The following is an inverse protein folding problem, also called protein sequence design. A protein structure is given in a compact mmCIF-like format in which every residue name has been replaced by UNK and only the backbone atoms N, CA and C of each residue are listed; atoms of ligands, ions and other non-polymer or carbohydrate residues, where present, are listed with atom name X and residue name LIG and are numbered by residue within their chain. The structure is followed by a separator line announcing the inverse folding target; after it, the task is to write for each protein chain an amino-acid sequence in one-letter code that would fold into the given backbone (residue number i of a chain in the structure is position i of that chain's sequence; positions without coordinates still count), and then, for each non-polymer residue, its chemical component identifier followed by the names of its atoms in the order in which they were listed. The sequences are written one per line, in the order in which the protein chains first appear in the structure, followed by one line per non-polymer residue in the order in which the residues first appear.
data_IF_910340906893
#
_entry.id   IF_910340906893
#
_cell.length_a   1.000
_cell.length_b   1.000
_cell.length_c   1.000
_cell.angle_alpha   90.00
_cell.angle_beta   90.00
_cell.angle_gamma   90.00
#
_symmetry.space_group_name_H-M   'P 1'
#
loop_
_entity.id
_entity.type
_entity.pdbx_description
1 polymer ?
#
# COMPACT_ATOMS: atom_id res chain seq x y z
N UNK A 1 5.15 13.54 1.06
CA UNK A 1 4.94 15.05 1.36
C UNK A 1 4.86 15.71 0.23
N UNK A 2 6.25 15.63 -1.17
CA UNK A 2 5.85 16.47 -2.18
C UNK A 2 4.85 16.43 -2.85
N UNK A 3 4.19 15.04 -3.18
CA UNK A 3 3.02 14.99 -3.66
C UNK A 3 1.89 15.46 -3.54
N UNK A 4 1.83 15.90 -2.14
CA UNK A 4 0.31 16.06 -1.09
C UNK A 4 0.41 17.70 -0.87
N UNK A 5 1.73 18.44 -1.19
CA UNK A 5 1.93 19.84 -1.33
C UNK A 5 1.42 20.02 -2.92
N UNK A 6 1.60 19.69 -3.79
CA UNK A 6 1.79 19.39 -4.98
C UNK A 6 0.10 19.29 -5.38
N UNK A 7 -0.74 18.56 -4.91
CA UNK A 7 -1.88 18.60 -4.84
C UNK A 7 -2.95 19.67 -4.26
N UNK A 8 -2.33 19.96 -3.07
CA UNK A 8 -3.04 21.19 -2.48
C UNK A 8 -2.34 22.22 -3.31
N UNK A 9 -1.39 22.80 -3.47
CA UNK A 9 -0.96 23.67 -5.23
C UNK A 9 -1.97 24.24 -5.88
N UNK A 10 -2.07 23.16 -6.88
CA UNK A 10 -3.23 23.05 -7.85
C UNK A 10 -4.64 23.28 -7.43
N UNK A 11 -5.07 22.57 -6.41
CA UNK A 11 -6.73 22.87 -5.42
C UNK A 11 -6.74 24.39 -5.50
N UNK A 12 -5.43 25.00 -4.82
CA UNK A 12 -5.73 26.22 -4.55
C UNK A 12 -5.67 27.17 -6.23
N UNK A 13 -4.53 26.81 -6.85
CA UNK A 13 -4.42 27.51 -8.52
C UNK A 13 -6.35 27.32 -8.96
N UNK A 14 -6.98 26.03 -8.71
CA UNK A 14 -8.49 25.93 -9.44
C UNK A 14 -9.03 26.90 -8.90
N UNK A 15 -9.42 27.05 -7.30
CA UNK A 15 -9.81 28.40 -6.99
C UNK A 15 -9.89 29.45 -7.13
N UNK A 16 -8.67 29.76 -7.20
CA UNK A 16 -8.06 31.25 -7.97
C UNK A 16 -8.12 31.13 -9.25
N UNK A 17 -8.35 30.57 -9.93
CA UNK A 17 -9.16 30.75 -11.87
C UNK A 17 -10.30 30.63 -11.61
N UNK A 18 -11.01 29.47 -11.02
CA UNK A 18 -12.14 30.09 -11.05
C UNK A 18 -12.91 31.29 -10.67
N UNK A 19 -12.18 32.45 -10.04
CA UNK A 19 -12.43 33.44 -9.16
C UNK A 19 -12.57 34.30 -10.48
N UNK A 20 -11.21 34.48 -10.80
CA UNK A 20 -10.73 34.68 -12.33
C UNK A 20 -11.58 34.67 -13.47
N UNK A 21 -12.03 33.76 -13.71
CA UNK A 21 -13.08 33.29 -14.78
C UNK A 21 -14.58 33.54 -14.67
N UNK A 22 -15.03 34.49 -13.72
CA UNK A 22 -16.56 34.56 -13.54
C UNK A 22 -15.69 36.07 -14.37
N UNK A 23 -14.60 37.15 -14.45
CA UNK A 23 -14.59 38.74 -13.99
C UNK A 23 -14.25 38.17 -15.29
N UNK A 24 -12.94 37.17 -16.36
CA UNK A 24 -12.77 37.56 -17.18
C UNK A 24 -12.71 36.28 -17.96
N UNK A 25 -14.03 35.84 -19.27
CA UNK A 25 -13.56 34.84 -19.79
C UNK A 25 -12.25 33.95 -20.15
N UNK A 26 -11.68 34.43 -20.70
CA UNK A 26 -9.94 34.00 -21.07
C UNK A 26 -9.96 32.62 -20.61
N UNK A 27 -9.90 33.45 -19.15
CA UNK A 27 -9.65 32.70 -18.02
C UNK A 27 -9.95 31.01 -17.90
N UNK A 28 -11.26 30.71 -18.51
CA UNK A 28 -11.48 29.43 -18.71
C UNK A 28 -11.10 28.17 -19.21
N UNK A 29 -9.68 28.67 -20.65
CA UNK A 29 -8.68 28.14 -20.62
C UNK A 29 -7.99 27.67 -20.09
N UNK A 30 -7.43 28.21 -19.05
CA UNK A 30 -6.22 27.68 -18.15
C UNK A 30 -7.03 27.29 -17.06
N UNK A 31 -8.49 27.33 -16.77
CA UNK A 31 -9.03 26.67 -15.55
C UNK A 31 -9.35 25.51 -16.01
N UNK A 32 -10.40 25.03 -17.13
CA UNK A 32 -9.80 23.98 -17.63
C UNK A 32 -8.84 22.97 -17.65
N UNK A 33 -7.25 22.91 -17.83
CA UNK A 33 -6.44 22.44 -18.07
C UNK A 33 -5.94 21.93 -16.56
N UNK A 34 -6.09 23.13 -15.83
CA UNK A 34 -6.04 22.90 -13.93
C UNK A 34 -6.97 21.83 -13.64
N UNK A 35 -8.08 21.86 -13.78
CA UNK A 35 -9.32 20.69 -13.66
C UNK A 35 -8.61 19.36 -14.27
N UNK A 36 -8.37 19.43 -15.45
CA UNK A 36 -7.67 17.70 -16.16
C UNK A 36 -6.46 17.10 -15.29
N UNK A 37 -5.73 18.38 -14.75
CA UNK A 37 -4.17 18.43 -13.79
C UNK A 37 -4.81 17.70 -12.46
N UNK A 38 -5.89 17.94 -12.52
CA UNK A 38 -6.49 17.39 -10.87
C UNK A 38 -6.80 16.34 -10.40
N UNK A 39 -7.96 15.90 -11.82
CA UNK A 39 -8.41 14.80 -12.00
C UNK A 39 -7.18 13.56 -12.58
N UNK A 40 -6.22 13.83 -13.10
CA UNK A 40 -4.93 13.33 -13.20
C UNK A 40 -4.83 12.94 -12.20
N UNK A 41 -4.18 13.93 -11.23
CA UNK A 41 -3.39 13.51 -9.88
C UNK A 41 -4.05 12.63 -8.86
N UNK A 42 -5.78 12.97 -9.02
CA UNK A 42 -6.52 11.95 -8.15
C UNK A 42 -6.06 10.82 -8.76
N UNK A 43 -6.70 10.18 -10.41
CA UNK A 43 -6.27 9.01 -10.64
C UNK A 43 -5.02 8.30 -10.18
N UNK A 44 -3.72 8.47 -10.71
CA UNK A 44 -2.62 8.17 -10.03
C UNK A 44 -2.27 7.95 -8.99
N UNK A 45 -3.20 8.89 -7.98
CA UNK A 45 -2.66 8.33 -6.29
C UNK A 45 -3.97 7.31 -6.35
N UNK A 46 -5.06 7.40 -6.85
CA UNK A 46 -6.15 6.58 -6.40
C UNK A 46 -5.05 5.37 -6.84
N UNK A 47 -4.24 5.01 -7.64
CA UNK A 47 -3.86 3.57 -8.52
C UNK A 47 -2.53 3.24 -7.28
N UNK A 48 -2.36 4.21 -7.08
CA UNK A 48 -0.75 4.24 -5.92
C UNK A 48 -1.39 3.16 -4.70
N UNK A 49 -2.02 3.99 -4.08
CA UNK A 49 -3.44 3.50 -2.96
C UNK A 49 -3.54 1.97 -3.16
N UNK A 50 -4.27 1.76 -4.05
CA UNK A 50 -5.12 0.63 -4.58
C UNK A 50 -3.49 -0.68 -5.03
N UNK A 51 -2.70 -0.16 -5.65
CA UNK A 51 -1.21 -1.46 -5.59
C UNK A 51 -1.08 -1.39 -4.24
N UNK A 52 -1.33 -0.36 -2.89
CA UNK A 52 -0.32 -0.60 -1.44
C UNK A 52 -1.27 -1.62 -1.47
N UNK A 53 -2.45 -1.51 -0.90
CA UNK A 53 -3.68 -2.35 -0.55
C UNK A 53 -3.44 -3.68 -0.68
N UNK A 54 -3.14 -3.43 -2.34
CA UNK A 54 -2.97 -4.98 -2.72
C UNK A 54 -1.65 -6.24 -2.33
N UNK A 55 -0.48 -5.10 -2.36
CA UNK A 55 0.26 -5.61 -1.54
C UNK A 55 0.41 -6.35 -0.13
N UNK A 56 -0.27 -5.41 0.76
CA UNK A 56 -0.99 -5.90 2.22
C UNK A 56 -1.30 -6.93 1.97
N UNK A 57 -2.47 -7.19 1.38
CA UNK A 57 -3.27 -8.42 1.44
C UNK A 57 -2.80 -9.45 0.92
N UNK A 58 -1.78 -9.21 -0.10
CA UNK A 58 -0.66 -10.73 -0.52
C UNK A 58 0.10 -11.06 0.95
N UNK A 59 1.01 -9.65 1.48
CA UNK A 59 1.30 -10.30 2.46
C UNK A 59 1.22 -10.72 3.70
N UNK A 60 -0.30 -10.29 4.05
CA UNK A 60 -1.13 -10.88 5.15
C UNK A 60 -1.76 -12.71 5.21
N UNK A 61 -2.30 -12.48 3.39
CA UNK A 61 -2.22 -14.03 2.82
C UNK A 61 -0.67 -15.13 3.06
N UNK A 62 0.26 -14.51 2.73
CA UNK A 62 1.26 -15.00 3.13
C UNK A 62 1.67 -15.88 4.89
N UNK A 63 1.47 -14.44 4.96
CA UNK A 63 2.30 -14.68 6.76
C UNK A 63 0.96 -15.75 7.13
N UNK A 64 -0.18 -15.78 7.14
CA UNK A 64 -1.32 -16.35 7.20
C UNK A 64 -0.98 -18.37 6.89
N UNK A 65 -0.44 -18.07 5.52
CA UNK A 65 0.29 -19.38 5.28
C UNK A 65 0.93 -19.67 6.16
N UNK A 66 2.22 -19.02 6.44
CA UNK A 66 3.79 -19.68 7.41
C UNK A 66 2.81 -20.10 8.76
N UNK A 67 1.85 -19.21 9.01
CA UNK A 67 1.21 -19.50 10.56
C UNK A 67 0.09 -20.93 10.28
N UNK A 68 -0.19 -21.25 8.99
CA UNK A 68 -1.18 -23.01 8.88
C UNK A 68 0.38 -23.73 8.96
N UNK A 69 1.29 -23.39 8.71
CA UNK A 69 2.57 -24.17 8.34
C UNK A 69 3.14 -24.73 9.96
N UNK A 70 2.97 -23.56 10.38
CA UNK A 70 4.08 -23.86 11.79
C UNK A 70 2.44 -24.46 12.61
N UNK A 71 1.18 -24.28 12.89
CA UNK A 71 0.39 -24.92 13.15
C UNK A 71 0.56 -26.72 12.57
N UNK A 72 0.39 -26.41 11.60
CA UNK A 72 0.74 -28.64 10.92
C UNK A 72 2.03 -28.95 11.35
N UNK A 73 2.93 -28.42 11.83
CA UNK A 73 4.52 -28.81 12.22
C UNK A 73 3.86 -28.78 13.61
N UNK A 74 3.13 -28.57 14.50
CA UNK A 74 2.65 -28.37 15.70
C UNK A 74 2.32 -29.54 16.14
N UNK A 75 1.56 -30.08 15.14
CA UNK A 75 0.32 -30.75 15.46
C UNK A 75 0.82 -32.22 15.00
N UNK A 76 1.94 -32.06 13.90
CA UNK A 76 2.55 -33.68 13.48
C UNK A 76 3.67 -33.92 14.99
N UNK A 77 4.04 -32.73 15.32
CA UNK A 77 4.76 -32.82 16.93
C UNK A 77 4.14 -33.76 17.97
N UNK A 78 3.01 -33.32 18.10
CA UNK A 78 1.75 -33.41 18.92
C UNK A 78 1.24 -35.12 18.73
N UNK A 79 1.04 -35.48 17.35
CA UNK A 79 1.17 -37.07 17.09
C UNK A 79 2.03 -37.84 16.97
N UNK A 80 3.62 -37.05 17.35
CA UNK A 80 4.74 -38.07 17.55
C UNK A 80 5.37 -38.09 16.18
N UNK A 81 5.17 -37.59 15.17
CA UNK A 81 5.34 -37.83 13.89
C UNK A 81 6.57 -37.41 13.64
N UNK A 82 7.14 -35.95 13.93
CA UNK A 82 8.27 -35.39 14.28
C UNK A 82 8.87 -35.46 15.42
N UNK A 83 9.79 -34.98 15.76
CA UNK A 83 11.28 -34.62 17.23
C UNK A 83 10.76 -33.42 17.36
N UNK A 84 11.05 -32.55 18.32
CA UNK A 84 10.78 -31.66 19.32
C UNK A 84 11.84 -30.57 18.09
N UNK A 85 13.25 -31.00 18.42
CA UNK A 85 14.11 -30.34 17.59
C UNK A 85 14.03 -30.21 16.30
N UNK A 86 13.63 -31.03 15.21
CA UNK A 86 12.69 -30.61 14.06
C UNK A 86 11.41 -29.95 14.03
N UNK A 87 10.85 -29.69 14.83
CA UNK A 87 9.58 -28.49 15.01
C UNK A 87 10.49 -27.43 15.35
N UNK A 88 11.12 -27.26 16.62
CA UNK A 88 11.82 -25.79 16.68
C UNK A 88 12.45 -25.25 15.40
N UNK A 89 13.52 -26.19 14.37
CA UNK A 89 13.96 -25.77 13.70
C UNK A 89 13.16 -25.28 12.25
N UNK A 90 11.94 -25.84 12.36
CA UNK A 90 10.75 -25.99 11.04
C UNK A 90 10.20 -24.03 11.46
N UNK A 91 9.64 -24.59 12.86
CA UNK A 91 9.64 -22.92 13.44
C UNK A 91 10.02 -21.83 12.87
N UNK A 92 11.05 -22.01 13.89
CA UNK A 92 12.43 -20.86 12.73
C UNK A 92 12.34 -20.47 11.63
N UNK A 93 12.44 -21.06 10.62
CA UNK A 93 12.88 -20.87 9.47
C UNK A 93 11.51 -20.19 8.80
N UNK A 94 10.21 -20.57 9.32
CA UNK A 94 8.78 -19.93 9.30
C UNK A 94 8.86 -18.26 9.89
N UNK A 95 9.34 -18.92 10.87
CA UNK A 95 9.13 -17.33 11.55
C UNK A 95 10.65 -16.12 11.49
N UNK A 96 11.64 -16.76 10.98
CA UNK A 96 12.10 -15.58 9.73
C UNK A 96 12.15 -15.51 8.52
N UNK A 97 11.17 -15.81 7.57
CA UNK A 97 10.54 -15.81 6.47
C UNK A 97 9.10 -14.75 6.94
N UNK A 98 8.41 -15.10 7.62
CA UNK A 98 7.50 -13.92 8.12
C UNK A 98 8.75 -12.74 8.51
N UNK A 99 9.41 -12.52 9.44
CA UNK A 99 10.05 -11.76 9.67
C UNK A 99 10.76 -10.60 9.05
N UNK A 100 11.27 -11.14 7.82
CA UNK A 100 11.66 -11.00 6.52
C UNK A 100 10.55 -10.18 5.81
N UNK A 101 9.42 -10.65 5.88
CA UNK A 101 8.35 -10.24 4.71
C UNK A 101 8.16 -8.66 5.47
N UNK A 102 8.00 -8.72 6.93
CA UNK A 102 7.15 -7.47 7.64
C UNK A 102 8.24 -6.39 7.66
N UNK A 103 9.70 -6.62 7.66
CA UNK A 103 10.63 -6.00 7.24
C UNK A 103 10.37 -5.10 6.01
N UNK A 104 10.76 -5.73 4.75
CA UNK A 104 10.70 -5.51 3.70
C UNK A 104 9.19 -4.57 3.66
N UNK A 105 8.38 -4.33 4.25
CA UNK A 105 6.74 -3.61 4.14
C UNK A 105 7.10 -2.52 5.06
N UNK A 106 7.70 -2.75 6.32
CA UNK A 106 8.14 -1.45 7.16
C UNK A 106 9.45 -0.39 6.59
N UNK A 107 10.65 -1.07 5.93
CA UNK A 107 11.58 -0.86 5.89
C UNK A 107 12.02 -0.19 4.39
N UNK A 108 10.38 0.01 3.77
CA UNK A 108 10.58 0.57 2.28
C UNK A 108 10.07 1.43 2.26
#
# INVERSE_FOLDING_TARGET
MKNMISFITVNLLIVVFLIAAIHIKIFFLPLTFFVFLNIFMIYKRSSELDKNEQKKKIMLHNIKNSLGIILGYTEAHNDELITKEELDERINEEIQEIVSMIKDEIYK
#
